data_IF_522619954313
#
_entry.id   IF_522619954313
#
_cell.length_a   1.000
_cell.length_b   1.000
_cell.length_c   1.000
_cell.angle_alpha   90.00
_cell.angle_beta   90.00
_cell.angle_gamma   90.00
#
_symmetry.space_group_name_H-M   'P 1'
#
loop_
_entity.id
_entity.type
_entity.pdbx_description
1 polymer ?
#
# COMPACT_ATOMS: atom_id res chain seq x y z
N UNK A 1 22.87 -66.10 13.79
CA UNK A 1 24.17 -66.65 14.11
C UNK A 1 24.88 -65.44 14.76
N UNK A 2 24.99 -64.80 16.23
CA UNK A 2 25.98 -64.39 16.67
C UNK A 2 26.73 -63.51 16.74
N UNK A 3 26.69 -62.23 17.35
CA UNK A 3 26.55 -62.14 18.50
C UNK A 3 27.44 -60.46 19.29
N UNK A 4 26.44 -59.81 19.66
CA UNK A 4 26.62 -59.05 20.69
C UNK A 4 28.09 -58.23 20.98
N UNK A 5 28.48 -56.98 21.70
CA UNK A 5 27.75 -56.68 23.28
C UNK A 5 28.53 -54.90 23.10
N UNK A 6 27.29 -54.12 23.28
CA UNK A 6 27.44 -53.75 24.76
C UNK A 6 27.99 -52.23 25.00
N UNK A 7 27.27 -50.65 25.37
CA UNK A 7 26.57 -50.59 26.28
C UNK A 7 25.88 -48.98 26.09
N UNK A 8 24.40 -49.14 26.07
CA UNK A 8 23.74 -48.22 27.21
C UNK A 8 23.43 -47.40 28.04
N UNK A 9 22.92 -46.64 27.74
CA UNK A 9 21.94 -45.22 28.33
C UNK A 9 22.22 -44.43 29.35
N UNK A 10 21.75 -43.28 29.73
CA UNK A 10 20.67 -42.62 30.58
C UNK A 10 20.27 -40.87 30.52
N UNK A 11 19.61 -40.37 30.26
CA UNK A 11 18.92 -38.89 30.40
C UNK A 11 19.20 -38.33 31.72
N UNK A 12 19.22 -37.22 31.75
CA UNK A 12 18.31 -35.68 31.73
C UNK A 12 17.58 -35.73 33.43
N UNK A 13 18.10 -34.66 33.65
CA UNK A 13 17.03 -33.74 35.19
C UNK A 13 18.22 -33.53 36.17
N UNK A 14 17.44 -32.36 37.03
CA UNK A 14 18.21 -31.97 38.35
C UNK A 14 19.54 -31.15 38.06
N UNK A 15 19.35 -29.52 38.33
CA UNK A 15 19.99 -29.55 39.77
C UNK A 15 19.20 -27.59 39.65
N UNK A 16 18.22 -27.22 40.20
CA UNK A 16 17.67 -25.89 40.32
C UNK A 16 17.72 -25.57 41.73
N UNK A 17 18.22 -24.63 42.46
CA UNK A 17 18.11 -24.23 43.76
C UNK A 17 19.11 -24.32 45.38
N UNK A 18 19.56 -23.24 45.19
CA UNK A 18 20.34 -23.19 46.19
C UNK A 18 21.19 -22.02 46.65
N UNK A 19 21.01 -20.55 46.71
CA UNK A 19 21.40 -19.76 47.83
C UNK A 19 21.11 -18.25 47.79
N UNK A 20 19.75 -17.88 48.32
CA UNK A 20 19.49 -16.90 49.52
C UNK A 20 20.48 -16.38 50.02
N UNK A 21 20.45 -15.15 50.44
CA UNK A 21 19.77 -14.24 51.30
C UNK A 21 19.93 -12.85 51.32
N UNK A 22 19.57 -11.93 50.98
CA UNK A 22 19.46 -10.79 52.42
C UNK A 22 17.93 -9.88 52.17
N UNK A 23 17.35 -9.89 53.23
CA UNK A 23 16.20 -9.73 53.39
C UNK A 23 16.81 -8.22 54.13
N UNK A 24 15.88 -6.86 54.10
CA UNK A 24 15.09 -6.47 55.79
C UNK A 24 14.29 -4.80 55.44
N UNK A 25 13.45 -5.06 55.61
CA UNK A 25 12.63 -3.69 56.46
C UNK A 25 12.06 -2.36 54.94
N UNK A 26 10.84 -2.58 55.05
CA UNK A 26 9.59 -1.96 55.57
C UNK A 26 9.21 -0.32 55.70
N UNK A 27 8.50 0.52 55.08
CA UNK A 27 7.56 1.25 55.50
C UNK A 27 7.01 1.79 54.63
N UNK A 28 5.92 2.32 54.74
CA UNK A 28 4.81 3.13 53.95
C UNK A 28 4.92 4.66 53.56
N UNK A 29 4.64 4.95 52.15
CA UNK A 29 3.95 5.88 52.65
C UNK A 29 3.07 6.26 50.92
N UNK A 30 1.95 6.52 50.93
CA UNK A 30 0.84 6.95 49.84
C UNK A 30 1.39 8.26 49.53
N UNK A 31 1.58 9.02 48.43
CA UNK A 31 1.61 10.31 47.79
C UNK A 31 1.82 9.91 46.39
N UNK A 32 0.23 11.11 45.43
CA UNK A 32 0.33 10.96 43.88
C UNK A 32 1.34 11.63 43.02
N UNK A 33 1.03 11.28 41.83
CA UNK A 33 1.24 12.31 40.94
C UNK A 33 2.41 12.40 40.79
N UNK A 34 2.79 11.49 39.30
CA UNK A 34 3.32 12.05 37.97
C UNK A 34 3.75 10.86 37.17
N UNK A 35 2.90 11.31 35.58
CA UNK A 35 3.45 10.55 34.29
C UNK A 35 4.89 11.07 34.03
N UNK A 36 5.73 10.00 33.88
CA UNK A 36 6.56 9.64 33.27
C UNK A 36 6.63 9.13 32.21
N UNK A 37 6.36 9.60 31.07
CA UNK A 37 6.62 8.98 29.95
C UNK A 37 8.21 8.95 29.45
N UNK A 38 8.26 7.34 29.18
CA UNK A 38 9.99 6.58 29.06
C UNK A 38 10.57 7.05 27.41
N UNK A 39 10.81 8.36 27.37
CA UNK A 39 11.55 8.97 26.09
C UNK A 39 12.13 10.16 26.41
N UNK A 40 13.29 9.79 27.37
CA UNK A 40 14.73 10.24 27.91
C UNK A 40 15.62 9.80 27.71
N UNK A 41 16.35 9.49 26.87
CA UNK A 41 17.70 9.67 26.53
C UNK A 41 18.41 10.06 24.99
N UNK A 42 18.21 11.01 24.28
CA UNK A 42 19.02 10.74 23.43
C UNK A 42 19.56 12.51 23.87
N UNK A 43 21.37 13.13 23.54
CA UNK A 43 21.49 14.14 24.22
C UNK A 43 21.62 15.18 23.34
N UNK A 44 20.96 16.14 23.50
CA UNK A 44 20.83 17.87 22.85
C UNK A 44 22.34 18.40 22.36
N UNK A 45 22.16 18.64 21.17
CA UNK A 45 23.34 18.91 20.54
C UNK A 45 22.88 20.51 19.88
N UNK A 46 23.68 21.58 20.35
CA UNK A 46 23.37 23.06 20.81
C UNK A 46 22.97 23.69 19.00
N UNK A 47 22.22 24.17 19.16
CA UNK A 47 21.96 25.04 17.91
C UNK A 47 22.49 26.29 17.91
N UNK A 48 23.51 26.46 16.75
CA UNK A 48 23.85 27.36 15.90
C UNK A 48 22.69 28.18 14.94
N UNK A 49 22.58 29.15 14.48
CA UNK A 49 21.84 29.88 13.92
C UNK A 49 22.57 29.91 12.39
N UNK A 50 22.78 29.16 11.86
CA UNK A 50 23.51 29.79 10.69
C UNK A 50 22.46 30.18 9.17
N UNK A 51 22.51 31.32 8.78
CA UNK A 51 21.73 31.22 7.22
C UNK A 51 21.82 30.63 6.22
N UNK A 52 21.06 29.14 6.11
CA UNK A 52 21.19 28.68 4.98
C UNK A 52 21.25 29.56 3.62
N UNK A 53 22.75 29.96 3.05
CA UNK A 53 22.65 30.07 1.72
C UNK A 53 22.57 28.75 0.66
N UNK A 54 21.29 28.92 -0.21
CA UNK A 54 20.62 27.44 -0.92
C UNK A 54 22.24 27.48 -1.58
N UNK A 55 23.24 26.11 -2.21
CA UNK A 55 23.76 26.04 -2.44
C UNK A 55 23.04 26.07 -3.85
N UNK A 56 23.74 26.81 -4.69
CA UNK A 56 23.51 26.93 -6.20
C UNK A 56 24.19 25.80 -6.69
N UNK A 57 22.97 24.59 -6.85
CA UNK A 57 23.50 23.19 -7.92
C UNK A 57 23.71 24.27 -9.42
N UNK A 58 25.15 24.23 -9.32
CA UNK A 58 25.83 24.86 -11.21
C UNK A 58 24.83 23.85 -12.05
N UNK A 59 24.02 23.89 -12.90
CA UNK A 59 23.24 23.69 -13.96
C UNK A 59 24.71 23.88 -15.40
N UNK A 60 25.13 22.67 -15.59
CA UNK A 60 26.11 22.82 -16.33
C UNK A 60 25.50 23.28 -17.46
N UNK A 61 24.97 24.69 -18.04
CA UNK A 61 24.09 24.83 -19.81
C UNK A 61 24.62 23.45 -20.39
N UNK A 62 23.55 23.03 -20.86
CA UNK A 62 23.59 21.69 -22.12
C UNK A 62 24.18 22.52 -23.37
N UNK A 63 24.79 22.30 -24.53
CA UNK A 63 25.20 23.10 -25.52
C UNK A 63 23.34 22.66 -26.30
N UNK A 64 23.15 23.50 -27.19
CA UNK A 64 22.29 23.64 -27.51
C UNK A 64 22.14 22.65 -29.18
N UNK A 65 20.52 21.85 -28.74
CA UNK A 65 21.31 20.46 -29.81
C UNK A 65 21.44 19.38 -29.17
N UNK A 66 21.86 19.47 -28.17
CA UNK A 66 22.62 18.51 -27.03
C UNK A 66 21.13 17.87 -25.82
N UNK A 67 21.11 16.63 -25.60
CA UNK A 67 20.15 16.07 -24.54
C UNK A 67 21.16 16.47 -22.99
N UNK A 68 20.01 16.91 -22.58
CA UNK A 68 20.32 17.54 -20.74
C UNK A 68 21.22 16.50 -20.47
N UNK A 69 22.38 16.09 -19.72
CA UNK A 69 22.75 15.55 -18.58
C UNK A 69 22.24 15.13 -18.04
N UNK A 70 22.19 13.94 -17.58
CA UNK A 70 21.19 12.96 -16.56
C UNK A 70 22.20 13.55 -15.04
N UNK A 71 21.34 14.09 -14.34
CA UNK A 71 22.18 14.18 -12.78
C UNK A 71 21.68 12.55 -11.64
N UNK A 72 22.79 12.19 -11.30
CA UNK A 72 22.24 10.92 -10.41
C UNK A 72 21.93 11.49 -9.02
N UNK A 73 21.26 11.22 -8.83
CA UNK A 73 20.62 11.87 -7.33
C UNK A 73 20.92 10.36 -6.24
N UNK A 74 20.96 9.24 -6.70
CA UNK A 74 21.01 8.23 -5.65
C UNK A 74 21.82 6.83 -6.13
N UNK A 75 23.07 6.35 -5.52
CA UNK A 75 23.20 4.89 -5.63
C UNK A 75 23.19 3.84 -5.05
N UNK A 76 22.32 3.07 -4.74
CA UNK A 76 21.76 2.03 -3.45
C UNK A 76 22.12 0.76 -3.94
N UNK A 77 22.72 -0.14 -3.32
CA UNK A 77 22.33 -1.71 -3.42
C UNK A 77 21.36 -2.20 -2.97
N UNK A 78 21.07 -3.02 -3.90
CA UNK A 78 19.81 -3.74 -3.35
C UNK A 78 20.51 -4.91 -3.00
N UNK A 79 21.48 -6.07 -4.01
CA UNK A 79 22.33 -7.28 -3.50
C UNK A 79 23.59 -6.82 -3.20
N UNK A 80 24.36 -7.71 -2.80
CA UNK A 80 25.75 -7.24 -2.99
C UNK A 80 26.58 -6.99 -4.18
N UNK A 81 25.72 -7.35 -5.15
CA UNK A 81 26.70 -7.23 -6.79
C UNK A 81 25.27 -6.43 -7.61
N UNK A 82 24.35 -5.74 -7.14
CA UNK A 82 23.00 -5.26 -7.40
C UNK A 82 22.71 -4.11 -7.22
N UNK A 83 22.95 -2.65 -7.80
CA UNK A 83 22.65 -1.35 -7.39
C UNK A 83 21.53 -1.16 -8.19
N UNK A 84 20.92 0.05 -7.39
CA UNK A 84 19.53 1.36 -8.19
C UNK A 84 20.74 2.32 -8.71
N UNK A 85 20.81 2.97 -9.39
CA UNK A 85 20.88 4.07 -10.12
C UNK A 85 19.36 5.34 -10.42
N UNK A 86 19.54 6.54 -9.97
CA UNK A 86 18.67 6.49 -9.90
C UNK A 86 18.98 8.58 -9.81
N UNK A 87 17.72 9.56 -10.65
CA UNK A 87 18.53 10.94 -10.94
C UNK A 87 17.39 11.31 -11.69
N UNK A 88 17.91 12.70 -12.14
CA UNK A 88 16.78 13.16 -12.67
C UNK A 88 17.21 13.69 -14.41
N UNK A 89 16.74 13.95 -15.09
CA UNK A 89 16.83 13.75 -16.73
C UNK A 89 15.20 14.53 -17.19
N UNK A 90 16.22 15.01 -18.42
CA UNK A 90 15.22 15.55 -19.63
C UNK A 90 13.88 14.55 -19.73
N UNK A 91 12.89 14.97 -19.95
CA UNK A 91 11.80 13.82 -20.36
C UNK A 91 11.39 13.60 -21.69
N UNK A 92 11.41 12.15 -22.11
CA UNK A 92 11.24 11.60 -23.50
C UNK A 92 13.15 11.19 -23.69
N UNK A 93 13.71 11.43 -22.35
CA UNK A 93 15.09 10.76 -22.76
C UNK A 93 15.16 9.26 -22.91
N UNK A 94 15.66 8.24 -23.64
CA UNK A 94 16.25 7.10 -23.28
C UNK A 94 18.21 7.42 -22.26
N UNK A 95 17.78 6.65 -21.12
CA UNK A 95 19.04 6.66 -20.19
C UNK A 95 19.63 5.54 -20.83
N UNK A 96 21.26 5.21 -21.14
CA UNK A 96 21.92 4.15 -21.23
C UNK A 96 23.09 4.62 -20.00
N UNK A 97 23.50 3.49 -18.83
CA UNK A 97 23.75 2.88 -18.03
C UNK A 97 25.22 1.87 -18.79
N UNK A 98 25.95 1.76 -18.82
CA UNK A 98 27.68 1.53 -19.51
C UNK A 98 28.08 1.12 -18.55
N UNK A 99 29.29 -0.19 -18.43
CA UNK A 99 30.21 -0.20 -17.38
C UNK A 99 29.85 -1.23 -16.72
N UNK A 100 28.74 -1.62 -16.34
CA UNK A 100 28.02 -3.06 -15.29
C UNK A 100 28.64 -3.78 -16.10
N UNK A 101 28.19 -4.90 -15.38
CA UNK A 101 28.03 -6.52 -16.35
C UNK A 101 27.51 -6.44 -17.53
N UNK A 102 26.41 -5.59 -18.06
CA UNK A 102 25.50 -5.67 -19.16
C UNK A 102 25.38 -3.87 -19.24
N UNK A 103 25.19 -3.65 -20.41
CA UNK A 103 24.28 -2.44 -20.35
C UNK A 103 23.29 -2.43 -20.27
N UNK A 104 22.72 -1.21 -19.60
CA UNK A 104 21.14 -1.35 -19.20
C UNK A 104 20.45 0.75 -20.24
N UNK A 105 19.00 0.30 -19.90
CA UNK A 105 18.77 1.16 -20.82
C UNK A 105 17.05 1.30 -20.30
N UNK A 106 16.77 2.52 -19.77
CA UNK A 106 15.71 3.45 -19.45
C UNK A 106 14.94 4.67 -20.08
N UNK A 107 13.86 4.37 -19.89
CA UNK A 107 12.87 5.70 -20.65
C UNK A 107 12.96 6.29 -18.97
N UNK A 108 13.03 7.85 -19.49
CA UNK A 108 12.67 8.30 -18.54
C UNK A 108 11.28 8.36 -18.17
N UNK A 109 10.74 8.85 -16.92
CA UNK A 109 9.51 9.02 -16.20
C UNK A 109 9.41 10.44 -15.89
N UNK A 110 8.60 11.79 -15.96
CA UNK A 110 8.33 12.49 -15.60
C UNK A 110 9.66 13.34 -14.88
N UNK A 111 10.32 13.33 -15.88
CA UNK A 111 12.18 14.12 -15.42
C UNK A 111 13.26 13.78 -14.50
N UNK A 112 12.79 11.89 -14.65
CA UNK A 112 13.12 11.35 -13.54
C UNK A 112 13.66 9.85 -14.53
N UNK A 113 14.88 9.44 -14.08
CA UNK A 113 14.76 7.65 -14.65
C UNK A 113 15.27 6.74 -12.81
N UNK A 114 14.98 5.35 -13.26
CA UNK A 114 15.35 4.74 -12.54
C UNK A 114 15.98 3.17 -12.83
N UNK A 115 16.93 3.16 -12.13
CA UNK A 115 17.84 1.66 -13.33
C UNK A 115 18.43 0.92 -12.28
N UNK A 116 18.48 -0.84 -12.95
CA UNK A 116 19.15 -1.54 -12.13
C UNK A 116 20.06 -2.24 -12.99
N UNK A 117 21.48 -2.15 -12.08
CA UNK A 117 22.83 -2.02 -12.28
C UNK A 117 23.19 -3.36 -12.02
N UNK A 118 23.72 -4.83 -12.90
CA UNK A 118 24.33 -5.78 -12.03
C UNK A 118 25.87 -4.95 -12.50
N UNK A 119 26.23 -5.09 -11.08
CA UNK A 119 28.09 -4.78 -11.05
C UNK A 119 28.66 -5.52 -11.47
N UNK A 120 30.11 -5.44 -12.54
CA UNK A 120 31.46 -6.30 -13.09
C UNK A 120 31.73 -6.89 -11.24
N UNK A 121 32.64 -7.92 -11.64
CA UNK A 121 33.28 -8.76 -10.99
C UNK A 121 34.57 -7.88 -9.67
N UNK A 122 34.42 -6.73 -9.18
CA UNK A 122 35.56 -5.99 -8.78
C UNK A 122 35.06 -4.83 -7.57
N UNK A 123 35.55 -4.50 -6.69
CA UNK A 123 35.10 -3.77 -5.61
C UNK A 123 34.32 -2.57 -6.12
N UNK A 124 35.12 -1.59 -6.78
CA UNK A 124 34.25 -0.54 -7.18
C UNK A 124 34.27 -0.37 -8.65
N UNK A 125 32.91 -0.03 -9.40
CA UNK A 125 33.21 -0.01 -10.75
C UNK A 125 32.53 1.55 -11.28
N UNK A 126 33.17 2.30 -12.05
CA UNK A 126 33.17 3.41 -12.84
C UNK A 126 32.23 3.09 -13.52
N UNK A 127 30.77 3.83 -13.41
CA UNK A 127 29.61 3.48 -14.61
C UNK A 127 29.91 4.89 -15.17
N UNK A 128 29.32 5.25 -16.77
CA UNK A 128 28.82 5.79 -17.50
C UNK A 128 27.59 6.09 -17.88
N UNK A 129 26.75 7.06 -17.94
CA UNK A 129 25.37 7.31 -17.63
C UNK A 129 25.64 8.37 -18.69
N UNK A 130 24.18 8.54 -19.89
CA UNK A 130 24.23 9.49 -21.23
C UNK A 130 23.05 9.24 -20.96
N UNK A 131 22.35 10.46 -21.67
CA UNK A 131 20.70 10.17 -22.00
C UNK A 131 21.03 11.06 -23.68
N UNK A 132 19.52 10.01 -24.98
CA UNK A 132 19.55 10.80 -25.71
C UNK A 132 18.25 10.82 -25.80
N UNK A 133 17.46 12.48 -25.96
CA UNK A 133 16.19 12.63 -26.42
C UNK A 133 16.29 12.74 -28.43
N UNK A 134 14.61 12.19 -28.22
CA UNK A 134 14.82 11.98 -30.47
C UNK A 134 14.84 13.23 -30.95
N UNK A 135 16.03 13.62 -31.76
CA UNK A 135 16.30 14.60 -32.75
C UNK A 135 16.66 15.42 -31.90
N UNK A 136 17.79 15.04 -30.68
CA UNK A 136 19.05 15.58 -29.80
C UNK A 136 19.94 14.59 -30.31
N UNK A 137 21.12 15.51 -29.90
CA UNK A 137 22.42 14.96 -29.85
C UNK A 137 22.73 13.74 -28.31
N UNK A 138 23.25 13.11 -28.51
CA UNK A 138 23.42 12.34 -27.11
C UNK A 138 24.15 13.20 -25.88
N UNK A 139 24.24 13.03 -24.45
CA UNK A 139 24.57 13.83 -23.59
C UNK A 139 25.49 14.09 -23.52
N UNK A 140 26.46 14.97 -22.39
CA UNK A 140 27.51 14.27 -21.90
C UNK A 140 27.78 13.45 -21.02
N UNK A 141 28.74 12.52 -21.26
CA UNK A 141 28.79 10.95 -20.34
C UNK A 141 29.08 11.71 -18.69
N UNK A 142 28.04 11.29 -18.30
CA UNK A 142 28.30 11.43 -16.47
C UNK A 142 29.00 9.84 -15.43
N UNK A 143 29.80 10.18 -14.84
CA UNK A 143 30.38 9.13 -14.45
C UNK A 143 29.75 9.30 -12.90
N UNK A 144 29.29 7.73 -12.98
CA UNK A 144 29.32 7.70 -10.91
C UNK A 144 29.90 5.94 -10.32
N UNK A 145 30.43 6.35 -9.47
CA UNK A 145 31.21 5.18 -8.63
C UNK A 145 30.22 4.27 -8.07
N UNK A 146 29.77 2.55 -8.04
CA UNK A 146 29.00 2.18 -7.73
C UNK A 146 30.20 1.11 -7.17
N UNK A 147 29.64 0.67 -5.44
CA UNK A 147 31.01 -0.50 -4.67
C UNK A 147 30.23 -1.58 -5.09
N UNK A 148 30.62 -2.85 -5.18
CA UNK A 148 29.99 -3.96 -4.06
C UNK A 148 30.03 -4.24 -2.92
N UNK A 149 29.07 -4.39 -2.00
CA UNK A 149 28.87 -4.60 -1.01
C UNK A 149 28.42 -6.28 -0.61
N UNK A 150 29.50 -6.54 -0.02
CA UNK A 150 28.93 -7.99 0.39
C UNK A 150 27.76 -8.30 1.65
N UNK A 151 27.83 -7.55 2.21
CA UNK A 151 26.74 -7.82 3.09
C UNK A 151 25.86 -6.93 2.46
N UNK A 152 25.09 -6.39 1.88
CA UNK A 152 23.68 -5.81 0.99
C UNK A 152 22.84 -6.78 0.82
N UNK A 153 21.78 -6.87 1.08
CA UNK A 153 20.93 -8.47 0.84
C UNK A 153 19.90 -7.32 0.53
N UNK A 154 18.90 -8.09 -0.49
CA UNK A 154 17.54 -7.66 -0.83
C UNK A 154 16.36 -7.87 0.76
N UNK A 155 15.47 -7.00 0.96
CA UNK A 155 14.18 -7.40 1.84
C UNK A 155 13.85 -8.68 1.73
N UNK A 156 13.53 -9.42 2.89
CA UNK A 156 13.02 -10.61 2.54
C UNK A 156 11.34 -10.55 3.81
N UNK A 157 11.06 -9.14 3.46
CA UNK A 157 9.45 -8.87 4.52
C UNK A 157 8.09 -8.74 3.76
N UNK A 158 8.33 -9.06 2.43
CA UNK A 158 7.42 -8.78 1.07
C UNK A 158 7.56 -7.81 0.38
N UNK A 159 8.19 -6.89 1.44
CA UNK A 159 8.23 -5.21 0.71
C UNK A 159 9.21 -4.90 0.50
N UNK A 160 10.21 -5.83 -0.64
CA UNK A 160 11.15 -5.97 -1.62
C UNK A 160 10.77 -5.42 -2.48
N UNK A 161 11.38 -4.60 -2.73
CA UNK A 161 10.99 -3.25 -4.43
C UNK A 161 12.06 -3.74 -5.84
N UNK A 162 11.17 -4.31 -6.78
CA UNK A 162 12.01 -4.50 -7.64
C UNK A 162 11.76 -3.21 -8.90
N UNK A 163 12.35 -3.06 -9.86
CA UNK A 163 12.41 -2.10 -11.11
C UNK A 163 11.97 -2.98 -12.19
N UNK A 164 10.90 -2.49 -12.90
CA UNK A 164 10.40 -2.76 -14.03
C UNK A 164 10.54 -2.19 -15.26
N UNK A 165 10.13 -2.25 -16.37
CA UNK A 165 10.41 -1.37 -17.55
C UNK A 165 9.80 -0.22 -17.60
N UNK A 166 10.39 0.75 -18.29
CA UNK A 166 10.65 2.39 -18.02
C UNK A 166 10.57 2.74 -16.70
N UNK A 167 11.24 2.32 -15.26
CA UNK A 167 11.40 2.75 -14.47
C UNK A 167 10.36 2.59 -13.67
N UNK A 168 9.13 2.02 -13.91
CA UNK A 168 7.88 1.16 -12.96
C UNK A 168 8.73 0.61 -11.97
N UNK A 169 8.15 1.13 -10.23
CA UNK A 169 8.51 0.15 -9.58
C UNK A 169 7.47 -0.55 -9.25
N UNK A 170 7.12 -1.73 -8.31
CA UNK A 170 6.40 -2.97 -7.99
C UNK A 170 7.51 -3.96 -6.68
N UNK A 171 6.05 -4.24 -5.94
CA UNK A 171 6.90 -5.63 -4.96
C UNK A 171 7.13 -6.59 -5.36
N UNK A 172 8.29 -7.75 -5.04
CA UNK A 172 8.76 -8.53 -5.96
C UNK A 172 7.50 -9.26 -5.39
N UNK A 173 6.89 -9.09 -4.55
CA UNK A 173 5.66 -10.55 -4.33
C UNK A 173 4.58 -10.50 -5.33
N UNK A 174 4.56 -9.23 -6.45
CA UNK A 174 3.37 -9.07 -7.20
C UNK A 174 4.05 -10.13 -8.41
N UNK A 175 5.48 -9.95 -8.48
CA UNK A 175 5.80 -11.24 -9.32
C UNK A 175 5.57 -12.36 -9.48
N UNK A 176 5.56 -13.12 -7.85
CA UNK A 176 4.99 -14.16 -7.72
C UNK A 176 3.21 -14.67 -7.88
N UNK A 177 2.66 -13.52 -7.76
CA UNK A 177 1.23 -13.74 -8.54
C UNK A 177 1.26 -13.39 -9.67
N UNK A 178 2.13 -12.74 -10.31
CA UNK A 178 1.93 -12.75 -11.93
C UNK A 178 2.25 -14.20 -12.25
N UNK A 179 3.54 -15.03 -12.21
CA UNK A 179 4.12 -16.13 -12.27
C UNK A 179 2.51 -17.00 -11.90
N UNK A 180 2.09 -17.21 -10.67
CA UNK A 180 0.86 -17.83 -10.04
C UNK A 180 2.69 -18.70 -9.16
N UNK A 181 3.11 -18.33 -8.91
CA UNK A 181 3.59 -19.19 -7.81
C UNK A 181 3.54 -19.47 -6.26
N UNK A 182 2.36 -18.68 -6.18
CA UNK A 182 1.46 -18.58 -4.16
C UNK A 182 0.16 -19.18 -4.68
N UNK A 183 0.00 -19.87 -5.49
CA UNK A 183 -1.14 -20.86 -5.65
C UNK A 183 -2.36 -21.68 -4.40
N UNK A 184 -3.08 -21.29 -4.38
CA UNK A 184 -3.88 -22.14 -3.24
C UNK A 184 -4.19 -23.74 -3.63
N UNK A 185 -4.03 -24.78 -2.51
CA UNK A 185 -4.48 -25.76 -2.75
C UNK A 185 -5.91 -25.72 -2.65
N UNK A 186 -6.68 -26.87 -2.92
CA UNK A 186 -7.87 -27.21 -3.47
C UNK A 186 -8.45 -27.11 -1.91
N UNK A 187 -8.04 -27.67 -1.38
CA UNK A 187 -8.01 -27.93 0.62
C UNK A 187 -8.33 -26.40 1.01
N UNK A 188 -7.51 -25.81 0.78
CA UNK A 188 -7.15 -24.23 1.62
C UNK A 188 -8.66 -23.33 0.72
N UNK A 189 -9.20 -23.50 -0.51
CA UNK A 189 -9.93 -22.86 -1.12
C UNK A 189 -11.44 -23.66 -0.66
N UNK A 190 -11.69 -24.75 -0.73
CA UNK A 190 -13.21 -25.49 -0.21
C UNK A 190 -12.87 -24.97 1.68
N UNK A 191 -12.21 -24.68 2.17
CA UNK A 191 -12.12 -24.11 3.64
C UNK A 191 -12.52 -22.77 3.50
N UNK A 192 -11.97 -21.56 2.70
CA UNK A 192 -12.42 -20.33 2.36
C UNK A 192 -13.89 -19.89 2.02
N UNK A 193 -13.93 -20.96 1.28
CA UNK A 193 -15.19 -21.21 0.92
C UNK A 193 -16.21 -21.32 2.07
N UNK A 194 -16.29 -22.50 2.34
CA UNK A 194 -16.98 -22.60 3.64
C UNK A 194 -17.14 -21.79 5.13
N UNK A 195 -15.57 -21.00 4.89
CA UNK A 195 -15.66 -19.87 5.86
C UNK A 195 -16.38 -18.84 5.89
N UNK A 196 -16.40 -18.41 4.69
CA UNK A 196 -17.33 -17.33 4.00
C UNK A 196 -18.44 -17.72 3.89
N UNK A 197 -19.12 -19.08 3.51
CA UNK A 197 -20.52 -19.22 4.25
C UNK A 197 -20.97 -19.73 5.47
N UNK A 198 -19.92 -19.42 6.49
CA UNK A 198 -20.44 -20.01 7.44
C UNK A 198 -20.30 -18.43 8.30
N UNK A 199 -19.83 -17.39 7.23
CA UNK A 199 -20.08 -16.22 7.93
C UNK A 199 -21.53 -15.42 7.42
N UNK A 200 -21.56 -15.83 6.40
CA UNK A 200 -22.86 -15.33 5.86
C UNK A 200 -24.34 -15.78 7.20
N UNK A 201 -24.14 -16.93 7.31
CA UNK A 201 -24.99 -17.77 7.85
C UNK A 201 -24.94 -17.16 9.68
N UNK A 202 -23.84 -16.60 9.90
CA UNK A 202 -24.20 -16.13 11.27
C UNK A 202 -24.40 -14.76 11.12
N UNK A 203 -24.86 -13.79 10.16
CA UNK A 203 -25.05 -12.51 9.98
C UNK A 203 -26.20 -12.59 9.66
N UNK A 204 -27.23 -13.77 8.75
CA UNK A 204 -28.41 -14.00 8.99
C UNK A 204 -29.51 -14.38 9.95
N UNK A 205 -28.24 -15.00 11.13
CA UNK A 205 -28.53 -15.65 12.70
C UNK A 205 -29.17 -14.88 13.39
N UNK A 206 -28.08 -13.28 13.21
CA UNK A 206 -28.22 -12.39 14.36
C UNK A 206 -29.43 -11.34 13.53
N UNK A 207 -29.55 -11.59 12.32
CA UNK A 207 -29.96 -10.31 11.82
C UNK A 207 -31.25 -10.69 12.02
N UNK A 208 -32.11 -11.79 12.64
CA UNK A 208 -33.32 -12.97 13.12
C UNK A 208 -34.44 -12.17 11.98
N UNK A 209 -34.07 -12.76 10.37
CA UNK A 209 -34.91 -12.86 9.74
C UNK A 209 -35.40 -10.70 8.77
N UNK A 210 -34.29 -10.66 9.03
CA UNK A 210 -34.23 -8.93 8.50
C UNK A 210 -32.84 -9.03 7.15
N UNK A 211 -32.89 -8.02 6.51
CA UNK A 211 -31.75 -8.39 5.38
C UNK A 211 -30.61 -7.99 6.19
N UNK A 212 -29.55 -8.46 5.48
CA UNK A 212 -28.15 -8.12 5.98
C UNK A 212 -27.28 -9.00 4.56
N UNK A 213 -26.29 -8.04 4.33
CA UNK A 213 -25.69 -8.52 2.83
C UNK A 213 -24.18 -8.62 3.08
N UNK A 214 -23.11 -9.75 2.81
CA UNK A 214 -21.30 -9.62 3.13
C UNK A 214 -21.33 -9.44 1.65
N UNK A 215 -20.60 -8.33 0.89
CA UNK A 215 -20.10 -8.32 -0.08
C UNK A 215 -18.71 -8.40 -0.14
N UNK A 216 -17.56 -9.10 -0.56
CA UNK A 216 -16.58 -9.14 -1.03
C UNK A 216 -16.13 -8.23 -2.41
N UNK A 217 -15.01 -7.04 -2.23
CA UNK A 217 -14.58 -6.48 -3.40
C UNK A 217 -13.32 -6.99 -3.53
N UNK A 218 -13.20 -7.63 -4.62
CA UNK A 218 -12.03 -8.03 -5.08
C UNK A 218 -11.20 -7.25 -5.90
N UNK A 219 -9.51 -6.63 -5.24
CA UNK A 219 -9.05 -5.55 -5.98
C UNK A 219 -7.84 -6.58 -6.84
N UNK A 220 -7.98 -6.59 -8.28
CA UNK A 220 -6.22 -6.88 -8.88
C UNK A 220 -5.00 -6.55 -7.89
N UNK A 221 -4.16 -6.74 -8.63
CA UNK A 221 -2.57 -5.64 -8.51
C UNK A 221 -2.78 -5.35 -9.47
N UNK A 222 -1.44 -4.66 -9.27
CA UNK A 222 -0.95 -3.55 -10.70
C UNK A 222 -0.37 -5.01 -11.68
N UNK A 223 -0.12 -6.01 -11.35
CA UNK A 223 0.65 -6.96 -12.24
C UNK A 223 -0.61 -7.39 -12.90
N UNK A 224 -1.31 -7.79 -12.55
CA UNK A 224 -2.63 -8.32 -13.36
C UNK A 224 -3.49 -7.44 -13.75
N UNK A 225 -3.27 -6.26 -13.98
CA UNK A 225 -3.72 -5.09 -14.96
C UNK A 225 -2.29 -4.51 -15.93
N UNK A 226 -1.28 -4.40 -15.52
CA UNK A 226 -0.33 -4.03 -16.44
C UNK A 226 0.96 -5.22 -16.40
N UNK A 227 0.43 -6.26 -16.77
CA UNK A 227 1.46 -7.27 -16.84
C UNK A 227 3.06 -6.73 -17.78
N UNK A 228 2.90 -6.08 -18.35
CA UNK A 228 3.89 -5.46 -19.73
C UNK A 228 4.93 -4.44 -18.53
N UNK A 229 4.74 -4.69 -17.44
CA UNK A 229 5.77 -4.14 -16.23
C UNK A 229 6.67 -4.65 -16.29
N UNK A 230 6.94 -6.06 -16.75
CA UNK A 230 7.43 -7.06 -16.39
C UNK A 230 8.34 -6.98 -17.76
N UNK A 231 9.92 -6.99 -18.16
CA UNK A 231 10.42 -7.36 -19.52
C UNK A 231 10.02 -8.80 -20.38
N UNK A 232 10.41 -8.70 -21.40
CA UNK A 232 10.17 -9.93 -22.40
C UNK A 232 10.65 -11.04 -22.03
N UNK A 233 12.18 -11.01 -20.59
CA UNK A 233 12.65 -11.89 -20.10
C UNK A 233 11.68 -12.88 -19.30
N UNK A 234 10.79 -12.22 -18.82
CA UNK A 234 9.78 -12.90 -17.89
C UNK A 234 8.88 -13.19 -18.55
N UNK A 235 9.20 -14.98 -18.41
CA UNK A 235 8.04 -15.75 -19.66
C UNK A 235 7.36 -16.66 -18.45
N UNK A 236 6.21 -15.88 -18.05
CA UNK A 236 4.79 -16.78 -17.69
C UNK A 236 4.76 -18.06 -17.86
N UNK A 237 4.72 -19.04 -17.23
CA UNK A 237 4.24 -20.22 -17.13
C UNK A 237 2.41 -20.99 -16.59
N UNK A 238 2.16 -19.98 -16.16
CA UNK A 238 0.95 -20.29 -15.63
C UNK A 238 0.08 -19.57 -15.87
N UNK A 239 -1.45 -19.43 -16.47
CA UNK A 239 -2.41 -17.85 -16.17
C UNK A 239 -3.35 -18.65 -14.89
N UNK A 240 -3.03 -19.28 -14.31
CA UNK A 240 -3.94 -19.56 -12.89
C UNK A 240 -3.51 -18.13 -12.15
N UNK A 241 -3.51 -17.75 -11.41
CA UNK A 241 -3.27 -16.71 -10.02
C UNK A 241 -3.94 -16.67 -9.21
N UNK A 242 -3.50 -16.50 -8.04
CA UNK A 242 -4.15 -16.83 -6.44
C UNK A 242 -5.53 -15.85 -7.01
N UNK A 243 -5.62 -14.81 -7.26
CA UNK A 243 -6.94 -13.92 -7.52
C UNK A 243 -7.48 -14.65 -8.42
N UNK A 244 -7.58 -15.88 -9.35
CA UNK A 244 -8.30 -16.02 -10.09
C UNK A 244 -8.81 -17.25 -9.63
N UNK A 245 -8.05 -17.75 -8.75
CA UNK A 245 -8.66 -19.01 -7.35
C UNK A 245 -9.80 -18.18 -7.01
N UNK A 246 -9.39 -17.27 -6.37
CA UNK A 246 -10.12 -16.51 -5.08
C UNK A 246 -11.47 -15.97 -5.61
N UNK A 247 -11.45 -15.20 -6.58
CA UNK A 247 -12.34 -14.81 -7.27
C UNK A 247 -13.11 -15.64 -7.80
N UNK A 248 -12.87 -17.18 -8.55
CA UNK A 248 -13.86 -18.08 -8.47
C UNK A 248 -14.33 -19.35 -7.47
N UNK A 249 -13.87 -18.99 -6.54
CA UNK A 249 -14.16 -19.46 -5.23
C UNK A 249 -14.72 -18.88 -4.34
N UNK A 250 -14.88 -17.51 -4.31
CA UNK A 250 -16.26 -16.46 -3.62
C UNK A 250 -17.36 -16.07 -4.55
N UNK A 251 -17.23 -17.11 -6.08
CA UNK A 251 -18.75 -16.71 -6.32
C UNK A 251 -19.44 -17.94 -6.57
N UNK A 252 -18.64 -19.01 -5.84
CA UNK A 252 -19.34 -20.32 -5.55
C UNK A 252 -19.87 -20.29 -3.83
N UNK A 253 -20.17 -19.09 -3.28
CA UNK A 253 -20.29 -18.53 -2.14
C UNK A 253 -21.63 -18.27 -1.96
N UNK A 254 -22.45 -17.79 -0.78
CA UNK A 254 -23.42 -16.96 -0.33
C UNK A 254 -23.10 -15.52 -0.65
N UNK A 255 -22.02 -15.50 -0.65
CA UNK A 255 -21.65 -13.35 -0.01
C UNK A 255 -21.87 -13.09 -1.64
N UNK A 256 -22.17 -11.42 -1.48
CA UNK A 256 -21.70 -11.29 -2.71
C UNK A 256 -20.53 -10.79 -3.34
N UNK A 257 -19.68 -10.66 -4.68
CA UNK A 257 -18.80 -10.70 -5.34
C UNK A 257 -18.60 -9.30 -6.32
N UNK A 258 -17.65 -8.78 -6.13
CA UNK A 258 -17.57 -7.38 -6.77
C UNK A 258 -16.06 -7.72 -7.19
N UNK A 259 -16.17 -8.45 -8.81
CA UNK A 259 -14.70 -8.53 -8.91
C UNK A 259 -14.37 -7.40 -10.18
N UNK A 260 -13.20 -6.47 -9.59
CA UNK A 260 -12.70 -5.77 -10.06
C UNK A 260 -12.19 -5.81 -11.48
N UNK A 261 -11.60 -6.72 -11.73
CA UNK A 261 -10.90 -6.96 -12.88
C UNK A 261 -11.00 -6.84 -13.90
N UNK A 262 -12.38 -7.24 -14.77
CA UNK A 262 -12.58 -6.69 -16.18
C UNK A 262 -12.82 -5.43 -15.97
N UNK A 263 -13.12 -4.81 -14.97
CA UNK A 263 -13.83 -3.17 -15.00
C UNK A 263 -12.23 -2.22 -15.22
N UNK A 264 -11.14 -2.70 -14.39
CA UNK A 264 -10.29 -1.98 -14.53
C UNK A 264 -9.15 -2.72 -15.70
N UNK A 265 -9.20 -3.80 -16.76
CA UNK A 265 -8.79 -3.86 -17.49
C UNK A 265 -9.71 -2.92 -18.55
N UNK A 266 -10.96 -3.15 -18.48
CA UNK A 266 -11.85 -2.00 -19.67
C UNK A 266 -10.92 -0.64 -19.30
N UNK A 267 -11.32 -0.29 -18.13
CA UNK A 267 -10.66 0.89 -17.52
C UNK A 267 -8.97 1.52 -18.50
N UNK A 268 -8.39 0.91 -17.90
CA UNK A 268 -6.89 0.98 -18.76
C UNK A 268 -6.90 0.87 -20.24
N UNK A 269 -7.58 0.14 -21.09
CA UNK A 269 -8.25 0.19 -22.49
C UNK A 269 -8.63 2.08 -22.97
N UNK A 270 -9.96 2.69 -22.15
CA UNK A 270 -10.60 3.17 -22.35
C UNK A 270 -10.67 4.66 -21.59
N UNK A 271 -10.30 5.05 -20.26
CA UNK A 271 -9.45 5.48 -19.67
C UNK A 271 -8.48 6.59 -20.40
N UNK A 272 -8.49 7.91 -19.85
CA UNK A 272 -7.17 8.66 -20.01
C UNK A 272 -6.60 8.70 -18.38
N UNK A 273 -7.00 8.33 -17.60
CA UNK A 273 -6.36 8.33 -16.51
C UNK A 273 -5.97 6.87 -15.79
N UNK A 274 -4.77 6.76 -15.36
CA UNK A 274 -4.19 5.12 -15.04
C UNK A 274 -4.86 4.59 -13.54
N UNK A 275 -5.11 3.24 -13.27
CA UNK A 275 -5.45 2.75 -12.36
C UNK A 275 -4.93 2.27 -10.99
N UNK A 276 -3.72 2.43 -11.67
CA UNK A 276 -2.47 2.43 -10.40
C UNK A 276 -1.35 3.54 -10.92
N UNK A 277 -0.83 3.84 -9.31
CA UNK A 277 0.41 4.87 -9.77
C UNK A 277 1.52 3.93 -9.89
N UNK A 278 2.64 4.55 -10.19
CA UNK A 278 4.15 4.22 -10.96
C UNK A 278 4.98 3.90 -10.08
N UNK A 279 5.13 4.83 -9.03
CA UNK A 279 6.17 4.85 -7.85
C UNK A 279 5.43 4.39 -6.55
N UNK A 280 4.22 4.01 -6.66
CA UNK A 280 3.60 3.81 -5.18
C UNK A 280 2.66 2.60 -5.58
N UNK A 281 2.47 1.75 -4.46
CA UNK A 281 1.45 0.64 -4.73
C UNK A 281 0.24 0.66 -4.87
N UNK A 282 -0.31 2.30 -4.57
CA UNK A 282 -1.55 2.27 -4.11
C UNK A 282 -2.52 2.03 -6.01
N UNK A 283 -3.83 2.11 -5.52
CA UNK A 283 -4.26 2.55 -6.62
C UNK A 283 -3.99 3.85 -7.28
N UNK A 284 -4.72 5.14 -8.12
CA UNK A 284 -5.13 5.99 -7.95
C UNK A 284 -6.53 6.66 -8.02
N UNK A 285 -6.70 8.05 -7.27
CA UNK A 285 -7.95 9.06 -7.37
C UNK A 285 -8.85 7.73 -8.23
N UNK A 286 -8.81 7.54 -9.21
CA UNK A 286 -9.47 7.10 -10.83
C UNK A 286 -9.77 5.66 -10.05
N UNK A 287 -8.77 4.67 -10.27
CA UNK A 287 -8.96 3.59 -9.49
C UNK A 287 -9.92 2.94 -8.54
N UNK A 288 -9.36 3.93 -7.97
CA UNK A 288 -10.20 3.65 -6.09
C UNK A 288 -11.85 4.36 -6.43
N UNK A 289 -11.90 5.72 -7.51
CA UNK A 289 -13.22 5.89 -7.77
C UNK A 289 -14.09 4.61 -8.52
N UNK A 290 -13.74 3.81 -9.22
CA UNK A 290 -14.25 2.65 -9.86
C UNK A 290 -14.47 1.73 -8.78
N UNK A 291 -13.51 1.18 -7.79
CA UNK A 291 -14.28 0.20 -6.67
C UNK A 291 -15.03 0.87 -5.98
N UNK A 292 -14.93 2.33 -5.75
CA UNK A 292 -16.18 3.05 -5.02
C UNK A 292 -17.78 2.99 -6.03
N UNK A 293 -17.80 3.12 -6.89
CA UNK A 293 -18.74 2.94 -7.96
C UNK A 293 -19.59 2.05 -8.11
N UNK A 294 -18.98 0.78 -8.08
CA UNK A 294 -19.17 -0.39 -8.05
C UNK A 294 -19.84 -0.96 -6.86
N UNK A 295 -19.35 -0.58 -5.98
CA UNK A 295 -19.62 -0.47 -4.67
C UNK A 295 -20.97 0.21 -4.01
N UNK A 296 -21.47 1.44 -4.71
CA UNK A 296 -22.25 2.07 -4.89
C UNK A 296 -23.48 1.81 -5.66
N UNK A 297 -22.89 1.14 -6.94
CA UNK A 297 -24.35 0.48 -7.53
C UNK A 297 -24.36 -0.44 -7.00
N UNK A 298 -23.78 -1.52 -6.10
CA UNK A 298 -24.69 -2.56 -5.52
C UNK A 298 -25.43 -2.41 -4.04
N UNK A 299 -25.04 -0.96 -3.47
CA UNK A 299 -26.04 -0.40 -2.60
C UNK A 299 -27.23 0.06 -2.76
N UNK A 300 -27.18 0.73 -4.03
CA UNK A 300 -28.45 1.74 -4.95
C UNK A 300 -29.53 0.93 -4.99
N UNK A 301 -29.28 -0.87 -5.33
CA UNK A 301 -30.45 -1.65 -5.87
C UNK A 301 -31.25 -2.26 -4.57
N UNK A 302 -30.95 -1.32 -3.28
CA UNK A 302 -31.90 -1.53 -1.89
C UNK A 302 -31.84 -0.09 -1.63
N UNK A 303 -31.28 0.71 -1.51
CA UNK A 303 -31.25 2.12 -1.32
C UNK A 303 -30.97 2.63 -2.50
N UNK A 304 -31.92 3.39 -3.15
CA UNK A 304 -31.14 4.55 -4.22
C UNK A 304 -30.77 5.41 -4.16
N UNK A 305 -31.09 6.15 -3.09
CA UNK A 305 -30.25 7.42 -2.42
C UNK A 305 -28.48 7.30 -2.15
N UNK A 306 -27.95 6.57 -2.15
CA UNK A 306 -26.94 5.57 -1.95
C UNK A 306 -25.90 5.72 -3.51
N UNK A 307 -26.35 5.43 -4.37
CA UNK A 307 -26.21 5.86 -6.01
C UNK A 307 -24.67 6.34 -6.28
N UNK A 308 -24.15 5.45 -7.40
CA UNK A 308 -22.92 6.41 -7.28
C UNK A 308 -22.80 7.90 -7.95
N UNK A 309 -21.81 8.75 -7.19
CA UNK A 309 -21.76 9.91 -7.96
C UNK A 309 -21.36 10.07 -9.34
N UNK A 310 -21.02 10.82 -10.06
CA UNK A 310 -20.85 10.77 -11.14
C UNK A 310 -19.32 11.49 -11.65
N UNK A 311 -18.51 11.49 -12.20
CA UNK A 311 -17.16 12.24 -12.69
C UNK A 311 -17.26 13.65 -12.46
N UNK A 312 -18.39 13.97 -13.52
CA UNK A 312 -18.64 15.25 -13.68
C UNK A 312 -18.80 16.17 -12.01
N UNK A 313 -19.38 15.17 -11.13
CA UNK A 313 -19.63 16.08 -9.75
C UNK A 313 -18.61 16.02 -9.02
N UNK A 314 -16.88 16.11 -9.66
CA UNK A 314 -15.88 16.63 -8.99
C UNK A 314 -15.40 17.03 -9.89
N UNK A 315 -14.25 18.04 -9.31
CA UNK A 315 -13.22 18.67 -9.91
C UNK A 315 -11.87 17.80 -10.06
N UNK A 316 -11.77 17.68 -11.40
CA UNK A 316 -10.36 16.77 -11.65
C UNK A 316 -9.26 17.54 -11.67
N UNK A 317 -8.78 17.52 -10.63
CA UNK A 317 -7.14 18.44 -11.00
C UNK A 317 -6.01 17.59 -10.87
N UNK A 318 -5.12 17.78 -11.44
CA UNK A 318 -3.98 16.84 -11.68
C UNK A 318 -2.74 17.82 -11.05
N UNK A 319 -2.45 16.71 -9.67
CA UNK A 319 -1.70 17.06 -8.92
C UNK A 319 -0.06 16.85 -9.38
N UNK A 320 0.82 17.05 -8.60
CA UNK A 320 1.88 16.75 -8.53
C UNK A 320 2.18 15.70 -6.92
N UNK A 321 2.35 14.78 -7.44
CA UNK A 321 2.94 13.80 -6.48
C UNK A 321 4.30 13.21 -6.09
N UNK A 322 5.53 14.02 -5.12
CA UNK A 322 6.55 13.88 -4.57
C UNK A 322 6.92 12.33 -3.96
N UNK A 323 7.75 11.39 -4.42
CA UNK A 323 7.93 9.66 -4.12
C UNK A 323 6.93 8.88 -4.22
N UNK A 324 6.43 8.11 -2.95
CA UNK A 324 5.63 7.16 -2.89
C UNK A 324 6.28 5.85 -2.07
N UNK A 325 5.05 5.10 -1.80
CA UNK A 325 5.91 3.93 -0.77
C UNK A 325 7.02 2.62 -1.36
N UNK A 326 6.65 2.50 -2.66
CA UNK A 326 8.34 2.04 -3.53
C UNK A 326 9.30 2.65 -3.46
N UNK A 327 9.11 4.24 -3.57
CA UNK A 327 10.48 4.66 -3.61
C UNK A 327 11.10 4.71 -2.20
N UNK A 328 10.45 5.17 -0.85
CA UNK A 328 10.77 4.63 0.40
C UNK A 328 11.31 2.67 1.02
N UNK A 329 10.36 2.39 0.10
CA UNK A 329 11.01 0.84 0.94
C UNK A 329 12.50 0.43 -0.40
N UNK A 330 12.32 1.13 -1.60
CA UNK A 330 13.72 1.07 -2.37
C UNK A 330 15.00 1.76 -1.46
N UNK A 331 14.71 2.08 -0.70
CA UNK A 331 15.17 3.40 0.17
C UNK A 331 16.63 4.50 -0.83
N UNK A 332 15.91 4.81 -1.79
CA UNK A 332 16.11 5.81 -2.53
C UNK A 332 15.31 7.37 -2.33
N UNK A 333 15.87 9.00 -2.61
CA UNK A 333 15.17 10.12 -2.07
C UNK A 333 13.97 10.05 -2.24
N UNK A 334 13.11 10.54 -1.99
CA UNK A 334 11.67 10.87 -2.46
C UNK A 334 11.22 12.39 -2.97
N UNK A 335 12.17 13.11 -2.65
CA UNK A 335 12.05 14.64 -3.20
C UNK A 335 11.89 14.29 -4.74
N UNK A 336 13.01 13.75 -5.40
CA UNK A 336 13.52 13.98 -7.05
C UNK A 336 12.58 13.25 -8.00
N UNK A 337 11.57 12.02 -7.56
CA UNK A 337 10.50 11.49 -8.46
C UNK A 337 9.77 11.51 -8.11
N UNK A 338 8.65 11.73 -9.24
CA UNK A 338 7.25 13.02 -8.84
C UNK A 338 6.59 12.49 -9.97
N UNK A 339 4.91 11.86 -9.42
CA UNK A 339 4.20 11.60 -10.56
C UNK A 339 2.93 12.14 -10.69
N UNK A 340 2.58 12.48 -12.02
CA UNK A 340 1.33 13.45 -12.19
C UNK A 340 0.03 12.20 -11.79
N UNK A 341 -0.88 12.88 -10.71
CA UNK A 341 -1.89 12.25 -10.37
C UNK A 341 -3.44 13.11 -10.48
N UNK A 342 -4.08 12.11 -10.88
CA UNK A 342 -5.84 12.91 -10.58
C UNK A 342 -5.69 12.97 -9.07
N UNK A 343 -6.28 14.41 -9.00
CA UNK A 343 -7.02 14.50 -7.88
C UNK A 343 -8.80 15.11 -7.94
N UNK A 344 -9.67 14.35 -6.58
CA UNK A 344 -11.27 14.28 -7.67
C UNK A 344 -11.75 14.96 -6.21
N UNK A 345 -11.80 16.76 -6.30
CA UNK A 345 -12.42 17.63 -5.52
C UNK A 345 -13.92 17.87 -6.17
N UNK A 346 -14.92 16.92 -4.27
CA UNK A 346 -16.15 17.26 -4.52
C UNK A 346 -16.68 18.54 -4.94
N UNK A 347 -17.46 18.75 -6.03
CA UNK A 347 -18.27 20.30 -6.33
C UNK A 347 -19.29 20.31 -5.35
N UNK A 348 -19.59 19.89 -3.96
CA UNK A 348 -20.62 19.01 -3.78
C UNK A 348 -20.14 19.11 -2.20
N UNK A 349 -21.09 19.66 -0.90
CA UNK A 349 -20.61 19.54 0.26
C UNK A 349 -20.77 18.35 0.39
N UNK A 350 -19.50 17.70 1.17
CA UNK A 350 -19.76 16.32 1.90
C UNK A 350 -20.46 16.26 3.27
N UNK A 351 -21.50 16.16 3.13
CA UNK A 351 -22.27 16.20 4.69
C UNK A 351 -22.24 15.02 5.25
N UNK A 352 -21.64 15.30 6.77
CA UNK A 352 -20.37 14.14 7.66
C UNK A 352 -21.30 14.54 8.97
N UNK A 353 -21.22 13.66 9.50
CA UNK A 353 -21.49 13.99 10.98
C UNK A 353 -20.72 13.25 12.01
N UNK A 354 -20.19 14.04 12.73
CA UNK A 354 -18.80 13.27 13.98
C UNK A 354 -19.77 12.67 14.66
N UNK A 355 -19.59 11.71 15.15
CA UNK A 355 -20.64 11.09 16.51
C UNK A 355 -19.46 11.25 17.74
N UNK A 356 -20.29 12.34 17.86
CA UNK A 356 -19.90 12.82 19.45
C UNK A 356 -19.78 12.33 20.98
N UNK A 357 -20.83 11.43 20.47
CA UNK A 357 -21.36 10.08 21.62
C UNK A 357 -20.25 8.44 21.55
N UNK A 358 -19.61 8.92 19.98
CA UNK A 358 -19.08 7.36 20.17
C UNK A 358 -17.75 7.08 20.97
N UNK A 359 -17.79 6.06 21.79
CA UNK A 359 -16.36 5.50 22.27
C UNK A 359 -15.34 4.96 21.29
N UNK A 360 -15.45 4.86 20.35
CA UNK A 360 -14.67 4.75 18.97
C UNK A 360 -14.29 6.30 18.64
N UNK A 361 -12.90 6.67 17.87
CA UNK A 361 -12.33 7.59 17.14
C UNK A 361 -13.25 7.67 15.77
N UNK A 362 -14.02 9.16 15.64
CA UNK A 362 -14.44 9.95 14.63
C UNK A 362 -13.86 10.48 13.68
N UNK A 363 -13.79 10.60 11.82
CA UNK A 363 -13.26 11.76 11.53
C UNK A 363 -14.47 12.21 11.01
N UNK A 364 -14.18 13.72 10.82
CA UNK A 364 -14.33 14.33 9.74
C UNK A 364 -13.94 13.89 8.58
N UNK A 365 -14.90 13.78 7.48
CA UNK A 365 -14.19 13.34 6.14
C UNK A 365 -14.05 14.81 5.53
N UNK A 366 -14.58 16.11 5.45
CA UNK A 366 -13.97 16.87 4.92
C UNK A 366 -12.83 17.73 5.55
N UNK A 367 -12.19 16.88 6.81
CA UNK A 367 -11.00 17.02 6.68
C UNK A 367 -9.89 15.97 6.35
N UNK A 368 -10.29 15.15 5.26
CA UNK A 368 -9.45 14.33 5.13
C UNK A 368 -8.74 15.10 4.20
N UNK A 369 -7.98 15.28 4.07
CA UNK A 369 -6.86 15.85 3.15
C UNK A 369 -5.91 14.40 2.44
N UNK A 370 -6.09 14.69 1.22
CA UNK A 370 -5.55 13.54 0.23
C UNK A 370 -3.72 13.89 -0.49
N UNK A 371 -3.49 13.22 -0.52
CA UNK A 371 -2.12 13.51 -1.24
C UNK A 371 -1.18 14.89 -0.30
N UNK A 372 -0.96 14.86 0.76
CA UNK A 372 -0.50 15.74 1.46
C UNK A 372 0.86 15.25 1.84
N UNK A 373 2.07 16.01 1.80
CA UNK A 373 3.28 15.65 2.29
C UNK A 373 3.45 16.12 3.94
N UNK A 374 3.71 15.11 4.71
CA UNK A 374 3.82 15.24 5.71
C UNK A 374 5.42 15.61 5.68
N UNK A 375 6.45 16.11 7.10
CA UNK A 375 7.87 16.39 7.13
C UNK A 375 8.35 15.21 6.70
N UNK A 376 7.94 14.27 6.65
CA UNK A 376 8.65 12.82 6.56
C UNK A 376 8.27 12.77 4.81
N UNK A 377 8.46 13.14 4.01
CA UNK A 377 7.59 13.34 2.64
C UNK A 377 6.77 12.19 2.49
N UNK A 378 5.91 11.15 3.08
CA UNK A 378 4.60 9.86 2.86
C UNK A 378 3.69 11.05 2.54
N UNK A 379 3.13 10.25 1.13
CA UNK A 379 1.81 11.03 1.37
C UNK A 379 0.58 10.17 2.27
N UNK A 380 -0.16 10.84 2.94
CA UNK A 380 -1.14 10.23 3.95
C UNK A 380 -2.42 10.70 3.44
N UNK A 381 -3.43 10.40 3.91
CA UNK A 381 -4.58 10.12 3.82
C UNK A 381 -4.99 10.92 5.63
N UNK A 382 -5.02 11.73 5.82
CA UNK A 382 -5.27 12.55 7.48
C UNK A 382 -6.59 13.36 7.77
N UNK A 383 -6.85 13.08 9.09
CA UNK A 383 -7.89 14.75 9.23
C UNK A 383 -7.44 15.12 10.19
N UNK A 384 -7.14 16.70 9.47
CA UNK A 384 -7.00 17.71 9.77
C UNK A 384 -6.80 18.56 10.95
N UNK A 385 -8.18 18.04 11.59
CA UNK A 385 -8.21 18.99 13.02
C UNK A 385 -8.28 18.31 14.46
N UNK A 386 -7.40 17.81 14.68
CA UNK A 386 -6.86 17.39 16.16
C UNK A 386 -5.47 17.05 16.79
N UNK A 387 -4.96 17.22 17.29
CA UNK A 387 -3.37 16.56 17.80
C UNK A 387 -3.20 15.05 18.07
N UNK A 388 -4.29 14.57 18.01
CA UNK A 388 -4.66 13.13 17.30
C UNK A 388 -5.25 12.60 16.32
N UNK A 389 -3.66 12.63 15.32
CA UNK A 389 -3.91 12.26 13.43
C UNK A 389 -4.99 11.25 13.72
N UNK A 390 -6.35 11.04 13.55
CA UNK A 390 -6.40 9.78 13.13
C UNK A 390 -5.95 9.37 11.57
N UNK A 391 -5.40 8.03 12.11
CA UNK A 391 -4.71 8.31 10.33
C UNK A 391 -6.03 7.60 9.50
N UNK A 392 -5.69 7.56 8.33
CA UNK A 392 -6.48 6.43 7.43
C UNK A 392 -6.45 5.24 7.64
N UNK A 393 -5.21 4.69 8.29
CA UNK A 393 -4.40 3.61 8.77
C UNK A 393 -5.48 2.74 10.11
N UNK A 394 -6.36 3.73 10.95
CA UNK A 394 -7.02 3.59 12.22
C UNK A 394 -8.26 3.14 12.05
N UNK A 395 -9.05 2.50 12.99
CA UNK A 395 -10.46 2.44 13.08
C UNK A 395 -10.84 2.91 13.38
N UNK A 396 -12.30 3.98 12.30
CA UNK A 396 -12.61 4.88 12.58
C UNK A 396 -14.41 4.67 11.99
N UNK A 397 -15.45 5.51 12.69
CA UNK A 397 -16.94 5.37 12.74
C UNK A 397 -17.50 7.03 11.92
N UNK A 398 -18.22 6.76 10.60
CA UNK A 398 -18.88 7.53 9.93
C UNK A 398 -19.94 7.67 10.46
N UNK A 399 -21.04 9.00 10.38
CA UNK A 399 -22.24 9.20 10.48
C UNK A 399 -22.47 9.86 9.69
N UNK A 400 -24.03 9.93 8.87
CA UNK A 400 -24.17 11.52 7.91
C UNK A 400 -25.87 11.61 8.49
N UNK A 401 -26.23 11.06 9.11
CA UNK A 401 -27.88 11.49 9.56
C UNK A 401 -29.07 11.10 8.50
N UNK A 402 -28.04 10.63 7.57
CA UNK A 402 -29.20 10.58 6.09
C UNK A 402 -29.89 9.15 6.24
N UNK A 403 -31.39 9.34 6.98
CA UNK A 403 -31.64 8.35 7.21
C UNK A 403 -32.39 7.25 5.95
N UNK A 404 -32.27 7.81 4.76
CA UNK A 404 -32.54 7.02 3.16
C UNK A 404 -30.70 5.98 2.60
N UNK A 405 -29.64 6.42 3.79
CA UNK A 405 -28.84 5.70 3.51
C UNK A 405 -28.75 4.35 4.50
N UNK A 406 -27.69 3.39 3.84
CA UNK A 406 -27.66 2.11 4.76
C UNK A 406 -26.75 2.16 6.30
N UNK A 407 -26.78 1.16 7.04
CA UNK A 407 -25.51 1.31 7.86
C UNK A 407 -24.63 0.70 7.41
N UNK A 408 -23.47 0.30 7.73
CA UNK A 408 -22.75 -0.93 7.01
C UNK A 408 -21.13 -0.93 7.90
N UNK A 409 -20.88 -1.81 8.38
CA UNK A 409 -19.51 -2.14 8.73
C UNK A 409 -18.88 -2.55 7.30
N UNK A 410 -17.16 -1.52 7.39
CA UNK A 410 -16.30 -1.79 6.32
C UNK A 410 -14.84 -1.96 6.18
N UNK A 411 -14.71 -3.25 6.36
CA UNK A 411 -13.06 -3.78 6.37
C UNK A 411 -12.61 -3.48 5.16
N UNK A 412 -11.48 -3.43 4.74
CA UNK A 412 -10.56 -2.93 3.85
C UNK A 412 -8.96 -2.94 4.54
N UNK A 413 -7.92 -3.29 2.62
CA UNK A 413 -6.95 -2.53 2.94
C UNK A 413 -6.69 -0.95 2.38
N UNK A 414 -5.39 -0.38 2.32
CA UNK A 414 -5.21 0.85 1.40
C UNK A 414 -5.81 1.10 0.40
N UNK A 415 -5.91 0.03 -0.53
CA UNK A 415 -6.53 0.35 -1.64
C UNK A 415 -7.88 1.00 -1.73
N UNK A 416 -8.29 1.32 -0.85
CA UNK A 416 -9.47 2.23 -0.69
C UNK A 416 -9.23 3.57 -0.19
N UNK A 417 -8.00 3.48 -0.17
CA UNK A 417 -7.98 5.12 1.01
C UNK A 417 -8.00 6.47 -0.13
N UNK A 418 -7.79 6.29 -1.17
CA UNK A 418 -8.34 7.36 -1.83
C UNK A 418 -9.33 7.90 -2.09
N UNK A 419 -10.12 7.06 -2.53
CA UNK A 419 -11.96 6.90 -2.22
C UNK A 419 -12.79 6.73 -0.97
N UNK A 420 -12.27 6.64 0.46
CA UNK A 420 -12.74 6.44 2.00
C UNK A 420 -14.00 8.09 1.76
N UNK A 421 -13.29 9.00 1.15
CA UNK A 421 -14.69 10.07 1.63
C UNK A 421 -15.67 10.11 0.68
N UNK A 422 -15.84 9.70 -0.35
CA UNK A 422 -16.96 9.62 -1.79
C UNK A 422 -17.86 8.40 -1.10
N UNK A 423 -17.18 7.40 -0.72
CA UNK A 423 -18.09 6.00 0.30
C UNK A 423 -18.39 6.04 1.22
N UNK A 424 -18.20 6.76 2.04
CA UNK A 424 -18.46 7.24 3.40
C UNK A 424 -19.39 8.18 3.36
N UNK A 425 -19.39 9.07 2.50
CA UNK A 425 -20.59 9.86 1.99
C UNK A 425 -22.33 8.66 1.58
N UNK A 426 -21.84 7.72 1.18
CA UNK A 426 -23.19 6.63 1.06
C UNK A 426 -23.41 5.60 2.41
N UNK A 427 -23.24 6.26 3.30
CA UNK A 427 -23.64 5.41 4.45
C UNK A 427 -24.51 6.46 5.59
N UNK A 428 -25.55 6.06 6.00
CA UNK A 428 -25.86 7.01 7.48
C UNK A 428 -25.30 6.70 8.44
N UNK A 429 -24.44 5.27 8.61
CA UNK A 429 -23.88 4.63 9.49
C UNK A 429 -23.01 4.26 9.19
N UNK A 430 -21.49 4.20 9.28
CA UNK A 430 -20.41 2.94 8.70
C UNK A 430 -19.67 3.00 10.38
N UNK A 431 -18.89 1.96 10.43
CA UNK A 431 -17.62 1.82 11.09
C UNK A 431 -16.94 0.96 9.80
N UNK A 432 -15.67 1.44 9.43
CA UNK A 432 -14.72 1.73 9.12
C UNK A 432 -13.27 0.79 9.85
N UNK A 433 -13.05 -0.37 9.62
CA UNK A 433 -12.11 -1.34 9.87
C UNK A 433 -10.49 -0.97 9.81
N UNK A 434 -9.70 -0.89 10.95
CA UNK A 434 -8.26 -0.73 10.60
C UNK A 434 -7.32 -1.31 9.21
N UNK A 435 -6.58 -0.80 8.87
CA UNK A 435 -6.16 -1.07 7.63
C UNK A 435 -5.50 -2.39 8.02
N UNK A 436 -5.78 -3.47 6.73
CA UNK A 436 -5.70 -4.47 6.97
C UNK A 436 -6.35 -5.63 7.81
N UNK A 437 -7.00 -5.24 8.59
CA UNK A 437 -7.65 -6.23 9.55
C UNK A 437 -8.93 -6.64 9.00
N UNK A 438 -9.53 -7.50 8.43
CA UNK A 438 -10.54 -8.81 8.09
C UNK A 438 -11.53 -9.08 9.21
N UNK A 439 -10.93 -8.79 10.51
CA UNK A 439 -12.19 -9.68 11.36
C UNK A 439 -12.95 -9.30 11.71
N UNK A 440 -14.47 -9.79 10.93
CA UNK A 440 -15.74 -9.49 11.14
C UNK A 440 -16.01 -9.56 12.45
N UNK A 441 -16.48 -8.55 13.66
CA UNK A 441 -17.04 -8.77 14.82
C UNK A 441 -18.67 -8.24 14.90
N UNK A 442 -19.26 -9.64 15.36
CA UNK A 442 -20.71 -9.48 15.05
C UNK A 442 -21.55 -8.37 16.26
N UNK A 443 -20.77 -8.14 17.10
CA UNK A 443 -21.17 -7.01 18.34
C UNK A 443 -21.14 -5.77 17.70
N UNK A 444 -20.05 -6.01 16.97
CA UNK A 444 -20.20 -4.26 16.38
C UNK A 444 -21.04 -4.05 15.25
N UNK A 445 -21.23 -5.28 14.57
CA UNK A 445 -22.07 -5.13 13.21
C UNK A 445 -23.59 -4.69 14.08
N UNK A 446 -23.76 -5.27 15.41
CA UNK A 446 -25.36 -4.64 16.17
C UNK A 446 -25.29 -3.46 16.54
N UNK A 447 -24.01 -2.60 16.44
CA UNK A 447 -23.71 -1.42 17.54
C UNK A 447 -23.73 -0.23 16.40
N UNK A 448 -23.69 -0.76 14.88
CA UNK A 448 -23.08 0.40 14.11
C UNK A 448 -24.75 0.38 13.24
N UNK A 449 -25.73 -0.46 13.53
CA UNK A 449 -27.21 -0.56 12.57
C UNK A 449 -27.92 0.59 12.34
N UNK A 450 -28.87 0.77 11.08
CA UNK A 450 -30.11 1.85 11.16
C UNK A 450 -31.03 1.03 12.07
N UNK A 451 -31.52 2.35 12.61
CA UNK A 451 -32.78 2.71 12.79
C UNK A 451 -33.61 1.41 12.72
N UNK A 452 -34.51 0.44 13.87
CA UNK A 452 -35.09 -0.38 13.94
C UNK A 452 -34.62 -1.51 13.41
N UNK A 453 -33.27 -1.91 12.67
CA UNK A 453 -32.33 -3.35 12.46
C UNK A 453 -31.71 -3.64 13.55
N UNK A 454 -31.18 -4.92 13.54
CA UNK A 454 -30.99 -5.60 14.57
C UNK A 454 -29.33 -5.35 14.71
N UNK A 455 -29.03 -5.55 13.14
CA UNK A 455 -27.26 -5.94 12.76
C UNK A 455 -27.32 -4.66 11.62
N UNK A 456 -26.19 -3.96 11.21
CA UNK A 456 -25.77 -3.31 9.93
C UNK A 456 -26.98 -4.07 8.57
N UNK A 457 -26.63 -3.23 7.65
CA UNK A 457 -27.26 -3.53 6.34
C UNK A 457 -26.46 -4.63 5.48
N UNK A 458 -25.03 -3.76 5.74
CA UNK A 458 -24.12 -4.36 4.93
C UNK A 458 -22.68 -4.70 5.64
N UNK A 459 -21.89 -5.84 5.36
CA UNK A 459 -20.91 -6.11 5.88
C UNK A 459 -19.72 -5.81 4.46
N UNK A 460 -18.93 -5.19 4.25
CA UNK A 460 -17.90 -5.09 2.82
C UNK A 460 -16.82 -5.71 3.10
N UNK A 461 -16.18 -6.00 2.83
CA UNK A 461 -14.65 -6.85 2.80
C UNK A 461 -14.23 -6.44 1.09
N UNK A 462 -12.92 -5.42 1.20
CA UNK A 462 -12.23 -4.62 -0.01
C UNK A 462 -10.79 -4.72 0.10
N UNK A 463 -10.65 -6.06 -0.85
CA UNK A 463 -9.12 -6.79 -0.28
C UNK A 463 -8.51 -6.70 -1.72
N UNK A 464 -6.98 -6.31 -2.05
CA UNK A 464 -6.23 -6.33 -2.95
C UNK A 464 -5.62 -7.40 -2.68
N UNK A 465 -5.46 -8.07 -4.10
CA UNK A 465 -5.16 -9.71 -4.09
C UNK A 465 -3.63 -9.65 -3.36
N UNK A 466 -2.93 -8.49 -3.08
CA UNK A 466 -1.50 -8.82 -1.94
C UNK A 466 -1.86 -9.12 -0.18
N UNK A 467 -3.15 -9.08 0.07
CA UNK A 467 -3.79 -8.85 1.30
C UNK A 467 -4.86 -10.02 1.26
N UNK A 468 -5.10 -10.70 0.28
CA UNK A 468 -5.74 -12.16 0.43
C UNK A 468 -5.42 -13.28 1.34
N UNK A 469 -4.31 -13.16 1.88
CA UNK A 469 -4.06 -14.49 3.22
C UNK A 469 -4.57 -13.63 4.13
N UNK A 470 -4.88 -12.37 4.45
CA UNK A 470 -5.90 -11.97 5.69
C UNK A 470 -6.86 -12.00 5.61
N UNK A 471 -7.62 -12.92 4.29
CA UNK A 471 -9.15 -12.93 4.58
C UNK A 471 -9.64 -13.99 4.63
N UNK A 472 -8.41 -15.17 4.41
CA UNK A 472 -8.67 -16.84 4.55
C UNK A 472 -8.68 -16.98 6.04
N UNK A 473 -8.52 -16.38 7.00
CA UNK A 473 -8.55 -17.01 8.58
C UNK A 473 -9.32 -16.41 9.72
#
# INVERSE_FOLDING_TARGET
MQRNTKKSNTAVIILLMLITVLTVLLASCVVEGDNTDPLQSIPEFPSEDMKSEVPSDDIISTASGFTEQPVIKDVKNITADVVVISGTCEEGAAITIKRGKEDVTVQSRNGYFIAEVTLAKTSTNLLEVTAVVEGKEESVIESVSAEYIATAEKRIDKFAVSIGMQSQLYFDSYLENFMGENLLTQTELRTFRDFVNGKVTSLEDRAKGQDVELIYVLVPDVTSIYPDIFGEDIVRETFTTRYSQISNTLSQTNATVIDMYDIFATAKDTSEFDIYRKNDSHLTEYGAYLVYQQIANELALKFPAAAPRTLEEFEQIETEAIGGDLITYLGITNKYYTESILDLEPLFDLKIGMDKESNIATINISDVKKYVSVEDNNYSIYNGTDNKIIGINDRFAIRTDRIDLPSALIFRDDSLSPAIDILAERFQRALVGRNGDFTINLTEASRHNSDNKNIVDYVIVIVSENNIENIMN
#
